data_IF_776606727060
#
_entry.id   IF_776606727060
#
_cell.length_a   1.000
_cell.length_b   1.000
_cell.length_c   1.000
_cell.angle_alpha   90.00
_cell.angle_beta   90.00
_cell.angle_gamma   90.00
#
_symmetry.space_group_name_H-M   'P 1'
#
loop_
_entity.id
_entity.type
_entity.pdbx_description
1 polymer ?
#
# COMPACT_ATOMS: atom_id res chain seq x y z
N UNK A 1 23.02 -18.81 -52.31
CA UNK A 1 21.77 -18.71 -51.89
C UNK A 1 21.76 -19.30 -50.51
N UNK A 2 22.01 -18.32 -49.62
CA UNK A 2 22.10 -18.81 -47.94
C UNK A 2 20.98 -17.73 -46.89
N UNK A 3 20.39 -18.48 -46.61
CA UNK A 3 18.84 -18.41 -45.63
C UNK A 3 18.89 -17.78 -44.78
N UNK A 4 18.73 -16.61 -44.28
CA UNK A 4 19.13 -15.36 -42.83
C UNK A 4 18.03 -16.10 -41.99
N UNK A 5 17.54 -17.05 -41.57
CA UNK A 5 16.26 -17.51 -40.69
C UNK A 5 16.64 -18.41 -39.28
N UNK A 6 17.84 -17.90 -38.53
CA UNK A 6 18.40 -18.34 -37.16
C UNK A 6 18.40 -17.52 -36.19
N UNK A 7 18.13 -15.52 -36.73
CA UNK A 7 18.16 -15.02 -36.08
C UNK A 7 17.23 -14.38 -35.17
N UNK A 8 15.66 -14.34 -35.87
CA UNK A 8 14.66 -13.78 -35.54
C UNK A 8 13.77 -14.57 -34.27
N UNK A 9 14.18 -16.26 -34.15
CA UNK A 9 13.44 -16.90 -33.09
C UNK A 9 14.25 -16.44 -31.83
N UNK A 10 15.23 -16.04 -32.06
CA UNK A 10 16.52 -16.29 -30.13
C UNK A 10 15.57 -14.72 -30.16
N UNK A 11 15.47 -13.39 -30.59
CA UNK A 11 15.21 -12.60 -30.27
C UNK A 11 13.44 -12.63 -29.63
N UNK A 12 12.52 -13.62 -30.23
CA UNK A 12 11.10 -13.26 -29.94
C UNK A 12 11.31 -14.08 -28.24
N UNK A 13 12.18 -15.65 -28.17
CA UNK A 13 11.74 -16.11 -26.85
C UNK A 13 12.45 -15.33 -26.00
N UNK A 14 13.37 -14.59 -25.85
CA UNK A 14 14.25 -13.26 -24.92
C UNK A 14 13.58 -12.14 -24.53
N UNK A 15 12.51 -11.85 -25.49
CA UNK A 15 11.35 -10.60 -25.45
C UNK A 15 10.17 -11.45 -24.21
N UNK A 16 9.51 -12.58 -25.23
CA UNK A 16 9.10 -13.54 -24.05
C UNK A 16 9.20 -14.07 -22.35
N UNK A 17 10.52 -14.42 -21.99
CA UNK A 17 11.26 -14.20 -21.25
C UNK A 17 11.16 -13.21 -20.20
N UNK A 18 11.64 -12.15 -20.57
CA UNK A 18 11.33 -10.89 -19.89
C UNK A 18 9.97 -10.46 -19.43
N UNK A 19 9.10 -10.68 -20.32
CA UNK A 19 7.61 -11.00 -19.80
C UNK A 19 7.09 -11.70 -19.01
N UNK A 20 7.49 -12.52 -19.10
CA UNK A 20 7.08 -13.32 -17.92
C UNK A 20 7.82 -13.17 -16.37
N UNK A 21 8.97 -12.56 -16.36
CA UNK A 21 9.66 -12.77 -15.28
C UNK A 21 9.48 -11.10 -14.61
N UNK A 22 8.56 -10.20 -15.41
CA UNK A 22 7.67 -9.00 -14.98
C UNK A 22 6.48 -9.44 -14.17
N UNK A 23 6.12 -10.32 -15.31
CA UNK A 23 4.73 -10.95 -14.13
C UNK A 23 4.40 -11.70 -12.90
N UNK A 24 6.12 -12.19 -13.11
CA UNK A 24 5.83 -13.32 -11.70
C UNK A 24 6.44 -12.36 -10.51
N UNK A 25 7.53 -10.75 -10.65
CA UNK A 25 7.56 -9.65 -10.02
C UNK A 25 6.07 -8.98 -9.57
N UNK A 26 5.46 -8.72 -10.23
CA UNK A 26 4.14 -8.14 -9.98
C UNK A 26 3.33 -9.31 -9.06
N UNK A 27 3.36 -10.24 -9.32
CA UNK A 27 2.23 -11.29 -8.42
C UNK A 27 3.14 -11.68 -7.01
N UNK A 28 4.07 -11.31 -7.02
CA UNK A 28 5.21 -11.06 -5.52
C UNK A 28 4.93 -10.84 -4.66
N UNK A 29 4.46 -9.34 -5.33
CA UNK A 29 4.47 -8.18 -4.31
C UNK A 29 3.32 -7.83 -3.90
N UNK A 30 2.08 -7.74 -4.29
CA UNK A 30 0.81 -8.22 -4.16
C UNK A 30 0.66 -9.41 -3.25
N UNK A 31 1.30 -10.05 -3.15
CA UNK A 31 1.36 -11.62 -2.28
C UNK A 31 1.41 -11.00 -0.74
N UNK A 32 2.55 -9.84 -0.51
CA UNK A 32 2.73 -9.50 0.96
C UNK A 32 2.15 -8.84 1.16
N UNK A 33 1.04 -7.65 0.71
CA UNK A 33 0.14 -7.08 1.42
C UNK A 33 -1.15 -8.14 1.93
N UNK A 34 -1.51 -8.73 0.78
CA UNK A 34 -2.77 -9.73 1.11
C UNK A 34 -2.54 -10.55 2.70
N UNK A 35 -3.83 -10.44 3.11
CA UNK A 35 -3.97 -10.21 4.87
C UNK A 35 -4.65 -9.40 5.47
N UNK A 36 -4.79 -9.76 6.95
CA UNK A 36 -5.26 -8.75 8.05
C UNK A 36 -4.28 -7.47 8.84
N UNK A 37 -4.35 -6.50 8.67
CA UNK A 37 -3.08 -5.27 9.47
C UNK A 37 -3.96 -4.81 10.51
N UNK A 38 -3.37 -4.92 11.67
CA UNK A 38 -3.76 -4.03 12.66
C UNK A 38 -2.96 -2.87 13.03
N UNK A 39 -3.69 -1.60 12.71
CA UNK A 39 -2.73 -0.34 13.04
C UNK A 39 -2.06 -0.40 14.72
N UNK A 40 -0.89 0.24 14.24
CA UNK A 40 -0.02 0.43 15.22
C UNK A 40 0.45 1.97 15.90
N UNK A 41 0.64 2.61 14.77
CA UNK A 41 0.88 4.11 15.02
C UNK A 41 0.83 4.69 13.96
N UNK A 42 0.45 5.99 14.24
CA UNK A 42 0.99 7.17 13.12
C UNK A 42 1.58 8.02 13.43
N UNK A 43 3.01 8.39 12.26
CA UNK A 43 3.72 9.63 13.18
C UNK A 43 3.33 10.74 11.74
N UNK A 44 2.81 12.20 11.90
CA UNK A 44 2.71 12.90 11.41
C UNK A 44 3.51 13.96 11.35
N UNK A 45 3.96 15.09 10.35
CA UNK A 45 4.98 16.16 10.81
C UNK A 45 3.95 17.04 9.57
N UNK A 46 3.47 18.39 10.24
CA UNK A 46 3.14 19.16 9.63
C UNK A 46 3.95 20.60 8.84
N UNK A 47 4.10 20.83 7.60
CA UNK A 47 5.50 22.03 8.01
C UNK A 47 4.74 23.33 7.64
N UNK A 48 4.12 23.25 9.06
CA UNK A 48 3.65 24.25 9.41
C UNK A 48 4.91 25.22 10.07
N UNK A 49 4.49 27.07 10.28
CA UNK A 49 5.64 27.98 10.93
C UNK A 49 4.70 28.00 12.02
N UNK A 50 5.39 27.49 13.51
CA UNK A 50 6.67 26.40 13.18
C UNK A 50 6.27 25.23 13.10
N UNK A 51 7.26 24.26 12.53
CA UNK A 51 6.68 23.01 11.94
C UNK A 51 6.57 22.15 13.32
N UNK A 52 5.32 21.50 13.13
CA UNK A 52 4.47 20.37 14.22
C UNK A 52 4.79 19.04 13.56
N UNK A 53 4.98 18.19 14.98
CA UNK A 53 4.90 16.84 14.82
C UNK A 53 3.78 15.85 15.86
N UNK A 54 2.75 15.38 15.07
CA UNK A 54 2.14 14.66 16.17
C UNK A 54 1.97 12.57 16.22
N UNK A 55 1.90 12.11 16.97
CA UNK A 55 1.86 10.91 17.01
C UNK A 55 1.13 10.35 18.11
N UNK A 56 0.38 9.25 16.84
CA UNK A 56 -0.79 8.31 18.04
C UNK A 56 -0.41 7.50 18.06
N UNK A 57 -0.54 6.19 19.13
CA UNK A 57 -0.51 4.93 18.92
C UNK A 57 -1.83 4.27 19.27
N UNK A 58 -2.20 3.28 19.31
CA UNK A 58 -2.95 2.02 19.10
C UNK A 58 -3.65 2.12 20.36
N UNK A 59 -5.00 2.35 20.75
CA UNK A 59 -5.73 2.19 21.66
C UNK A 59 -6.99 1.67 21.89
N UNK A 60 -7.18 1.79 22.66
CA UNK A 60 -8.97 2.03 22.89
C UNK A 60 -9.91 3.15 22.01
N UNK A 61 -9.35 4.04 21.49
CA UNK A 61 -10.03 5.11 20.76
C UNK A 61 -9.54 5.36 19.62
N UNK A 62 -8.70 4.76 19.10
CA UNK A 62 -7.62 4.68 18.08
C UNK A 62 -7.25 3.75 17.36
N UNK A 63 -8.06 2.92 16.70
CA UNK A 63 -8.22 1.39 16.03
C UNK A 63 -8.70 1.49 14.89
N UNK A 64 -7.01 0.53 13.62
CA UNK A 64 -7.62 0.35 12.96
C UNK A 64 -7.51 -1.30 12.17
N UNK A 65 -8.14 -2.00 11.14
CA UNK A 65 -7.83 -3.10 10.82
C UNK A 65 -7.99 -2.91 9.34
N UNK A 66 -6.98 -2.80 8.71
CA UNK A 66 -7.12 -3.16 6.93
C UNK A 66 -7.33 -4.61 6.39
N UNK A 67 -8.24 -5.28 5.42
CA UNK A 67 -7.82 -6.41 4.89
C UNK A 67 -7.88 -6.10 3.70
N UNK A 68 -6.58 -6.70 2.96
CA UNK A 68 -6.12 -7.21 1.68
C UNK A 68 -6.63 -8.67 1.40
N UNK A 69 -7.71 -8.61 0.13
CA UNK A 69 -7.65 -9.72 -0.48
C UNK A 69 -7.30 -10.25 -1.67
N UNK A 70 -6.91 -11.25 -2.48
CA UNK A 70 -6.62 -11.38 -3.70
C UNK A 70 -6.98 -11.41 -4.46
N UNK A 71 -7.90 -10.51 -4.68
CA UNK A 71 -9.05 -10.31 -5.64
C UNK A 71 -9.25 -8.58 -6.01
N UNK A 72 -7.77 -7.98 -5.46
CA UNK A 72 -7.97 -6.45 -5.05
C UNK A 72 -9.01 -6.15 -4.55
N UNK A 73 -9.72 -6.64 -4.03
CA UNK A 73 -10.90 -5.86 -2.90
C UNK A 73 -10.00 -5.66 -1.64
N UNK A 74 -10.37 -4.58 -0.90
CA UNK A 74 -9.70 -4.44 0.54
C UNK A 74 -11.11 -3.77 1.59
N UNK A 75 -11.19 -4.08 2.31
CA UNK A 75 -12.10 -3.22 3.43
C UNK A 75 -11.39 -2.55 4.59
N UNK A 76 -11.92 -2.13 5.40
CA UNK A 76 -11.08 -0.99 6.82
C UNK A 76 -12.44 -0.85 7.14
N UNK A 77 -11.90 -0.98 8.52
CA UNK A 77 -13.06 -0.50 9.96
C UNK A 77 -12.23 -0.33 11.25
N UNK A 78 -12.56 0.92 11.89
CA UNK A 78 -12.01 0.94 13.21
C UNK A 78 -12.78 1.92 13.83
N UNK A 79 -12.04 2.63 15.04
CA UNK A 79 -12.60 3.71 15.95
C UNK A 79 -11.49 4.81 15.48
N UNK A 80 -12.18 5.75 15.86
CA UNK A 80 -11.00 6.98 15.70
C UNK A 80 -11.98 8.37 16.47
N UNK A 81 -11.34 8.61 18.00
CA UNK A 81 -11.92 9.37 18.92
C UNK A 81 -13.32 9.14 19.63
N UNK A 82 -13.54 7.64 19.46
CA UNK A 82 -14.97 7.25 19.62
C UNK A 82 -15.89 6.76 18.48
N UNK A 83 -15.60 7.42 17.59
CA UNK A 83 -16.38 7.21 16.31
C UNK A 83 -16.11 6.18 15.45
N UNK A 84 -17.05 4.95 15.22
CA UNK A 84 -16.81 4.01 14.42
C UNK A 84 -16.54 4.33 12.72
N UNK A 85 -16.10 4.06 12.05
CA UNK A 85 -16.35 3.86 10.75
C UNK A 85 -15.96 2.46 10.10
N UNK A 86 -15.99 2.62 9.16
CA UNK A 86 -16.13 1.28 8.09
C UNK A 86 -16.32 1.42 6.38
N UNK A 87 -15.19 1.03 5.71
CA UNK A 87 -15.54 0.83 4.17
C UNK A 87 -15.05 -0.27 3.68
N UNK A 88 -15.34 -0.04 2.52
CA UNK A 88 -14.74 -1.08 1.26
C UNK A 88 -14.17 -0.48 0.21
N UNK A 89 -13.41 -0.96 -0.49
CA UNK A 89 -12.74 -0.20 -1.83
C UNK A 89 -11.74 -1.54 -2.41
N UNK A 90 -11.35 -0.69 -3.55
CA UNK A 90 -10.46 -1.45 -4.52
C UNK A 90 -9.05 -1.29 -4.28
N UNK A 91 -8.28 -2.23 -4.10
CA UNK A 91 -5.98 -1.82 -4.07
C UNK A 91 -5.82 -2.17 -5.32
N UNK A 92 -4.78 -2.01 -5.93
CA UNK A 92 -3.57 -2.13 -6.43
C UNK A 92 -2.25 -2.02 -5.75
N UNK A 93 -0.91 -2.17 -6.46
CA UNK A 93 0.25 -2.00 -6.48
C UNK A 93 0.97 -1.60 -7.69
N UNK A 94 1.86 -1.08 -7.55
CA UNK A 94 2.45 -0.33 -9.00
C UNK A 94 4.06 -0.58 -8.20
N UNK A 95 4.97 -1.01 -8.46
CA UNK A 95 6.49 -1.31 -7.52
C UNK A 95 5.96 -0.75 -5.99
N UNK A 96 6.63 0.30 -5.38
CA UNK A 96 6.47 0.04 -4.22
C UNK A 96 5.68 1.37 -3.95
N UNK A 97 4.42 1.33 -4.47
CA UNK A 97 2.88 2.40 -4.68
C UNK A 97 2.09 1.62 -4.28
N UNK A 98 0.82 1.44 -3.05
CA UNK A 98 -0.27 1.41 -3.26
C UNK A 98 -1.00 2.48 -3.14
N UNK A 99 -2.19 1.80 -4.25
CA UNK A 99 -3.17 2.66 -4.20
C UNK A 99 -4.74 2.35 -3.56
N UNK A 100 -5.23 2.73 -3.31
CA UNK A 100 -6.51 2.51 -2.76
C UNK A 100 -7.18 3.15 -3.24
N UNK A 101 -8.71 2.88 -3.34
CA UNK A 101 -9.98 3.41 -3.42
C UNK A 101 -11.20 2.88 -3.30
N UNK A 102 -11.86 3.77 -1.73
CA UNK A 102 -12.92 3.31 -1.37
C UNK A 102 -13.84 4.53 -1.63
N UNK A 103 -15.06 4.33 -2.00
CA UNK A 103 -16.20 6.03 -1.80
C UNK A 103 -15.62 6.47 -2.63
N UNK A 104 -15.02 6.61 -3.95
CA UNK A 104 -14.69 7.90 -4.62
C UNK A 104 -13.11 8.38 -3.74
N UNK A 105 -12.97 7.89 -3.07
CA UNK A 105 -11.52 8.57 -2.42
C UNK A 105 -10.46 7.58 -2.53
N UNK A 106 -9.60 8.40 -3.17
CA UNK A 106 -8.16 7.60 -4.12
C UNK A 106 -7.58 8.13 -2.96
N UNK A 107 -6.74 6.82 -2.37
CA UNK A 107 -5.43 7.00 -1.32
C UNK A 107 -4.34 6.48 -2.18
N UNK A 108 -3.20 7.58 -2.32
CA UNK A 108 -1.68 6.81 -2.97
C UNK A 108 -1.02 6.87 -1.90
N UNK A 109 0.27 5.87 -1.65
CA UNK A 109 0.96 5.95 -0.81
C UNK A 109 1.82 5.17 -1.08
N UNK A 110 3.63 5.22 -0.70
CA UNK A 110 4.84 4.01 -0.74
C UNK A 110 3.94 3.67 0.41
N UNK A 111 4.34 1.99 0.26
CA UNK A 111 4.22 0.59 0.88
C UNK A 111 5.35 0.26 1.33
N UNK A 112 6.16 -0.76 1.99
CA UNK A 112 6.95 -1.96 2.14
C UNK A 112 6.11 -2.61 3.76
N UNK A 113 6.92 -4.19 3.45
CA UNK A 113 6.39 -4.83 4.21
C UNK A 113 7.47 -5.75 4.42
N UNK A 114 7.87 -5.79 5.99
CA UNK A 114 9.22 -6.59 6.45
C UNK A 114 8.75 -7.51 7.34
N UNK A 115 8.75 -8.59 7.39
CA UNK A 115 8.36 -9.23 8.53
C UNK A 115 6.54 -9.02 8.10
N UNK A 116 6.44 -9.08 9.95
CA UNK A 116 4.79 -8.88 10.15
C UNK A 116 4.52 -7.30 10.33
N UNK A 117 5.13 -6.54 9.66
CA UNK A 117 5.33 -5.06 9.99
C UNK A 117 4.94 -4.56 8.35
N UNK A 118 3.90 -3.61 8.18
CA UNK A 118 3.88 -3.09 7.15
C UNK A 118 3.48 -1.66 7.40
N UNK A 119 4.67 -0.78 6.44
CA UNK A 119 4.52 0.44 6.72
C UNK A 119 3.67 1.48 5.53
N UNK A 120 3.61 2.07 5.80
CA UNK A 120 2.56 3.69 4.65
C UNK A 120 2.75 4.26 4.72
N UNK A 121 3.60 5.19 4.09
CA UNK A 121 4.23 6.58 3.74
C UNK A 121 2.95 7.11 2.61
N UNK A 122 2.51 8.42 3.64
CA UNK A 122 1.89 9.35 3.01
C UNK A 122 2.00 10.92 2.71
N UNK A 123 1.74 11.28 1.73
CA UNK A 123 2.62 12.80 1.65
C UNK A 123 1.29 13.55 0.96
N UNK A 124 0.98 14.96 1.62
CA UNK A 124 -0.14 15.68 1.41
C UNK A 124 0.24 17.09 0.79
N UNK A 125 0.04 17.11 -0.48
CA UNK A 125 0.74 18.66 -0.98
C UNK A 125 0.20 19.81 -0.32
N UNK A 126 0.56 20.91 -0.16
CA UNK A 126 -0.17 22.06 0.80
C UNK A 126 -1.20 22.48 -0.30
N UNK A 127 -2.65 22.98 0.39
CA UNK A 127 -3.54 23.47 -0.10
C UNK A 127 -3.85 24.89 0.40
N UNK A 128 -4.85 25.62 -0.20
CA UNK A 128 -5.30 27.14 0.80
C UNK A 128 -5.94 26.34 1.89
N UNK A 129 -6.16 24.97 2.32
CA UNK A 129 -6.83 24.79 3.46
C UNK A 129 -5.48 24.24 4.68
N UNK A 130 -5.01 23.05 4.04
CA UNK A 130 -4.41 22.49 4.75
C UNK A 130 -2.50 22.21 4.35
N UNK A 131 -2.00 22.46 5.39
CA UNK A 131 -0.27 22.36 5.31
C UNK A 131 0.33 21.22 4.29
N UNK A 132 1.20 21.05 3.91
CA UNK A 132 2.05 19.90 3.45
C UNK A 132 2.50 18.84 4.63
N UNK A 133 2.28 18.01 4.72
CA UNK A 133 2.17 16.57 5.52
C UNK A 133 2.51 15.30 5.35
N UNK A 134 3.54 14.97 5.84
CA UNK A 134 4.39 13.50 5.22
C UNK A 134 3.32 12.58 6.83
N UNK A 135 2.94 11.51 6.55
CA UNK A 135 3.01 10.69 7.55
C UNK A 135 2.69 9.34 7.21
N UNK A 136 3.43 8.82 8.24
CA UNK A 136 3.80 7.21 8.37
C UNK A 136 3.06 6.37 9.13
N UNK A 137 2.04 5.30 8.64
CA UNK A 137 1.25 4.33 9.43
C UNK A 137 1.86 3.23 9.72
N UNK A 138 2.01 2.83 10.39
CA UNK A 138 2.33 1.42 10.98
C UNK A 138 1.77 0.21 10.92
N UNK A 139 0.99 -0.74 10.86
CA UNK A 139 0.39 -1.95 11.06
C UNK A 139 0.68 -3.44 11.29
N UNK A 140 0.46 -4.27 12.17
CA UNK A 140 1.12 -5.14 11.80
C UNK A 140 0.37 -6.33 11.34
N UNK A 141 0.54 -7.36 11.13
CA UNK A 141 0.35 -8.28 10.53
C UNK A 141 -0.81 -9.41 11.57
N UNK A 142 -2.18 -8.95 11.52
CA UNK A 142 -2.38 -9.99 12.28
C UNK A 142 -2.38 -11.81 11.95
N UNK A 143 -1.46 -12.37 12.62
CA UNK A 143 -2.09 -14.11 12.55
C UNK A 143 -2.92 -14.61 12.94
N UNK A 144 -3.44 -14.88 12.58
CA UNK A 144 -4.62 -15.74 12.94
C UNK A 144 -4.08 -17.20 13.03
N UNK A 145 -3.66 -17.15 14.68
CA UNK A 145 -3.33 -18.67 15.23
C UNK A 145 -5.15 -19.39 14.90
N UNK A 146 -4.25 -20.81 13.86
CA UNK A 146 -5.55 -21.89 13.82
C UNK A 146 -5.29 -22.42 14.91
#
# INVERSE_FOLDING_TARGET
MVHPMKKTIAYTNICLLLLLFGILNAQNDKSKIVGIWEFQTITSIYYSDPQETSSTSRDENHQETLTFREDGTFSYHGVDEGSKYASIGLWNTEKETLTMDAGGVKTICDYEVTGEMMTLTVREEESEEFYRTFSVLKYKNKIISR
#
